data_IF_760508264153
#
_entry.id   IF_760508264153
#
_cell.length_a   1.000
_cell.length_b   1.000
_cell.length_c   1.000
_cell.angle_alpha   90.00
_cell.angle_beta   90.00
_cell.angle_gamma   90.00
#
_symmetry.space_group_name_H-M   'P 1'
#
loop_
_entity.id
_entity.type
_entity.pdbx_description
1 polymer ?
#
# COMPACT_ATOMS: atom_id res chain seq x y z
N UNK A 1 -6.87 17.62 31.60
CA UNK A 1 -7.62 16.14 31.48
C UNK A 1 -8.40 17.20 30.13
N UNK A 2 -8.25 16.65 28.99
CA UNK A 2 -9.21 16.73 27.67
C UNK A 2 -8.35 16.48 26.14
N UNK A 3 -7.36 15.45 26.10
CA UNK A 3 -6.94 14.76 25.33
C UNK A 3 -7.46 13.72 24.59
N UNK A 4 -8.37 12.94 25.24
CA UNK A 4 -9.22 11.68 24.97
C UNK A 4 -9.89 11.48 23.85
N UNK A 5 -10.63 12.76 24.10
CA UNK A 5 -12.40 12.90 23.32
C UNK A 5 -12.10 13.02 21.84
N UNK A 6 -11.27 14.03 21.34
CA UNK A 6 -10.67 14.29 19.51
C UNK A 6 -10.26 13.38 19.36
N UNK A 7 -10.03 12.20 19.44
CA UNK A 7 -9.47 10.99 18.44
C UNK A 7 -10.64 10.12 18.13
N UNK A 8 -11.65 9.84 19.14
CA UNK A 8 -12.62 8.56 18.48
C UNK A 8 -13.30 9.88 17.63
N UNK A 9 -13.95 11.09 17.82
CA UNK A 9 -14.35 11.97 16.86
C UNK A 9 -13.48 11.87 15.30
N UNK A 10 -12.53 12.38 15.40
CA UNK A 10 -11.41 12.26 14.07
C UNK A 10 -11.68 11.12 13.55
N UNK A 11 -11.72 9.78 14.28
CA UNK A 11 -11.83 8.63 13.91
C UNK A 11 -13.44 8.09 13.26
N UNK A 12 -14.16 9.00 13.92
CA UNK A 12 -15.44 8.84 13.23
C UNK A 12 -15.69 9.62 12.05
N UNK A 13 -15.15 10.68 11.96
CA UNK A 13 -15.48 11.76 10.65
C UNK A 13 -14.25 11.28 9.40
N UNK A 14 -13.28 10.72 9.82
CA UNK A 14 -12.30 10.29 8.63
C UNK A 14 -12.69 8.79 8.22
N UNK A 15 -13.43 7.85 9.33
CA UNK A 15 -14.66 6.43 8.97
C UNK A 15 -15.92 7.21 7.82
N UNK A 16 -16.67 8.20 8.18
CA UNK A 16 -17.55 8.58 7.59
C UNK A 16 -16.78 9.38 5.76
N UNK A 17 -16.40 9.89 6.20
CA UNK A 17 -15.51 10.74 4.90
C UNK A 17 -14.57 9.46 3.91
N UNK A 18 -14.26 8.82 4.75
CA UNK A 18 -13.61 7.36 4.01
C UNK A 18 -14.71 6.68 3.28
N UNK A 19 -15.91 6.56 3.90
CA UNK A 19 -17.40 5.65 3.59
C UNK A 19 -17.95 6.13 2.01
N UNK A 20 -18.05 7.49 1.98
CA UNK A 20 -18.25 8.27 0.83
C UNK A 20 -17.09 8.51 0.12
N UNK A 21 -15.80 8.44 0.14
CA UNK A 21 -14.49 8.37 -1.01
C UNK A 21 -14.93 6.85 -1.71
N UNK A 22 -14.82 5.99 -0.99
CA UNK A 22 -14.93 4.55 -1.31
C UNK A 22 -16.25 4.32 -2.15
N UNK A 23 -17.69 4.90 -1.81
CA UNK A 23 -18.78 4.72 -2.58
C UNK A 23 -18.37 5.58 -4.13
N UNK A 24 -18.23 6.78 -4.07
CA UNK A 24 -17.55 7.50 -5.56
C UNK A 24 -16.64 6.53 -6.12
N UNK A 25 -15.83 5.85 -5.37
CA UNK A 25 -14.59 4.33 -6.08
C UNK A 25 -15.36 3.33 -6.21
N UNK A 26 -16.22 2.85 -5.72
CA UNK A 26 -17.38 1.80 -5.87
C UNK A 26 -18.04 1.98 -7.50
N UNK A 27 -18.35 2.79 -7.87
CA UNK A 27 -18.85 3.39 -8.81
C UNK A 27 -17.93 3.32 -10.28
N UNK A 28 -17.10 3.17 -9.82
CA UNK A 28 -15.88 2.91 -11.00
C UNK A 28 -15.45 1.75 -10.92
N UNK A 29 -16.40 0.40 -10.64
CA UNK A 29 -15.77 -0.98 -10.66
C UNK A 29 -16.65 -1.75 -11.73
N UNK A 30 -16.06 -2.10 -12.87
CA UNK A 30 -17.33 -2.86 -13.56
C UNK A 30 -17.41 -3.86 -13.00
N UNK A 31 -18.37 -3.94 -12.42
CA UNK A 31 -19.65 -5.35 -12.00
C UNK A 31 -19.23 -6.26 -12.99
N UNK A 32 -18.98 -6.66 -14.32
CA UNK A 32 -19.10 -7.61 -15.51
C UNK A 32 -17.53 -8.34 -14.89
N UNK A 33 -16.63 -7.62 -14.22
CA UNK A 33 -15.06 -8.19 -14.15
C UNK A 33 -15.35 -8.75 -12.95
N UNK A 34 -14.13 -9.61 -12.29
CA UNK A 34 -14.08 -10.05 -11.47
C UNK A 34 -13.43 -8.87 -9.97
N UNK A 35 -14.36 -8.80 -9.14
CA UNK A 35 -13.94 -7.70 -8.22
C UNK A 35 -12.78 -7.74 -7.32
N UNK A 36 -11.75 -9.10 -7.19
CA UNK A 36 -10.89 -9.66 -7.13
C UNK A 36 -9.92 -8.80 -7.62
N UNK A 37 -9.81 -8.85 -8.93
CA UNK A 37 -8.50 -9.05 -9.86
C UNK A 37 -8.93 -7.18 -10.33
N UNK A 38 -10.04 -6.73 -10.43
CA UNK A 38 -9.86 -5.23 -10.30
C UNK A 38 -9.29 -4.65 -9.44
N UNK A 39 -9.35 -4.88 -7.74
CA UNK A 39 -8.65 -4.92 -6.58
C UNK A 39 -7.50 -4.74 -6.93
N UNK A 40 -6.76 -5.98 -7.16
CA UNK A 40 -5.45 -6.13 -7.63
C UNK A 40 -4.97 -5.44 -8.55
N UNK A 41 -5.38 -5.14 -9.77
CA UNK A 41 -5.20 -4.44 -10.38
C UNK A 41 -4.91 -2.53 -9.93
N UNK A 42 -6.13 -2.18 -8.99
CA UNK A 42 -5.94 -0.86 -8.66
C UNK A 42 -4.72 -1.06 -7.28
N UNK A 43 -4.52 -1.80 -6.97
CA UNK A 43 -3.60 -1.81 -5.93
C UNK A 43 -2.24 -2.20 -6.61
N UNK A 44 -2.34 -2.66 -7.84
CA UNK A 44 -0.65 -2.34 -8.59
C UNK A 44 -0.26 -0.97 -9.37
N UNK A 45 -1.91 -0.41 -10.11
CA UNK A 45 -1.63 1.04 -10.01
C UNK A 45 -1.21 1.68 -8.50
N UNK A 46 -1.93 1.44 -7.74
CA UNK A 46 -1.21 2.10 -6.46
C UNK A 46 0.09 2.22 -5.93
N UNK A 47 0.54 1.03 -6.21
CA UNK A 47 2.27 0.39 -5.90
C UNK A 47 2.85 1.74 -7.04
N UNK A 48 2.42 1.66 -8.63
CA UNK A 48 3.44 2.04 -9.09
C UNK A 48 3.22 3.48 -8.77
N UNK A 49 2.52 4.31 -8.75
CA UNK A 49 1.74 5.45 -7.93
C UNK A 49 3.06 5.85 -6.70
N UNK A 50 2.60 4.88 -6.17
CA UNK A 50 3.61 4.98 -4.63
C UNK A 50 4.82 5.11 -5.09
N UNK A 51 5.50 4.18 -5.74
CA UNK A 51 7.12 4.28 -6.03
C UNK A 51 7.33 5.73 -6.96
N UNK A 52 6.19 6.29 -7.44
CA UNK A 52 6.79 7.43 -8.52
C UNK A 52 6.19 8.67 -7.27
N UNK A 53 6.22 8.78 -6.37
CA UNK A 53 6.18 9.84 -5.11
C UNK A 53 7.76 10.06 -5.04
N UNK A 54 8.18 11.48 -5.13
CA UNK A 54 9.23 12.08 -4.74
C UNK A 54 9.14 11.87 -3.01
N UNK A 55 10.51 11.23 -2.96
CA UNK A 55 10.70 11.01 -1.27
C UNK A 55 10.76 12.70 -0.38
N UNK A 56 10.31 13.36 -0.70
CA UNK A 56 10.72 14.81 -0.29
C UNK A 56 10.01 15.08 0.39
N UNK A 57 10.31 15.98 1.59
CA UNK A 57 9.26 16.33 2.84
C UNK A 57 9.63 16.38 4.08
N UNK A 58 8.86 15.99 5.08
CA UNK A 58 8.96 16.10 6.73
C UNK A 58 9.63 14.93 6.84
N UNK A 59 10.75 13.79 7.00
CA UNK A 59 10.39 12.87 7.29
C UNK A 59 10.48 12.94 8.55
N UNK A 60 10.05 11.60 9.35
CA UNK A 60 9.42 11.15 10.64
C UNK A 60 11.15 12.27 11.71
N UNK A 61 10.60 13.15 12.44
CA UNK A 61 11.64 13.95 13.70
C UNK A 61 11.84 12.13 14.03
N UNK A 62 13.50 11.76 14.05
CA UNK A 62 14.07 11.11 14.42
C UNK A 62 13.66 11.11 16.40
N UNK A 63 12.72 10.77 16.76
CA UNK A 63 12.48 11.03 18.17
C UNK A 63 13.43 9.67 18.90
N UNK A 64 14.50 9.97 19.52
CA UNK A 64 15.65 9.36 20.11
C UNK A 64 15.27 8.40 20.60
N UNK A 65 15.71 6.74 20.17
CA UNK A 65 15.59 5.89 20.97
C UNK A 65 16.97 5.05 19.81
N UNK A 66 18.06 4.91 20.15
CA UNK A 66 18.93 4.39 20.23
C UNK A 66 19.41 4.19 18.24
N UNK A 67 19.00 4.73 17.15
CA UNK A 67 19.41 4.04 15.84
C UNK A 67 20.95 4.07 15.65
N UNK A 68 21.37 3.39 15.17
CA UNK A 68 23.17 3.27 15.21
C UNK A 68 23.38 4.25 13.41
N UNK A 69 24.50 4.88 13.97
CA UNK A 69 24.75 5.86 13.54
C UNK A 69 24.48 6.27 12.07
N UNK A 70 23.32 6.93 11.52
CA UNK A 70 22.66 7.32 10.10
C UNK A 70 24.06 7.61 9.40
N UNK A 71 24.55 6.76 8.65
CA UNK A 71 25.60 6.89 7.44
C UNK A 71 24.69 8.02 6.47
N UNK A 72 25.27 9.39 6.63
CA UNK A 72 24.92 10.25 5.72
C UNK A 72 25.36 10.71 4.75
N UNK A 73 26.64 10.20 3.91
CA UNK A 73 27.11 10.49 3.06
C UNK A 73 26.82 9.62 1.44
N UNK A 74 25.85 10.29 0.52
CA UNK A 74 25.77 9.30 -0.46
C UNK A 74 26.66 8.35 -0.99
N UNK A 75 27.89 8.47 -0.66
CA UNK A 75 29.24 7.95 -0.69
C UNK A 75 29.28 6.67 0.28
N UNK A 76 29.05 6.88 1.32
CA UNK A 76 28.98 6.11 2.82
C UNK A 76 27.92 4.41 2.33
N UNK A 77 26.81 4.70 1.92
CA UNK A 77 25.71 4.00 1.06
C UNK A 77 26.68 3.66 -0.49
N UNK A 78 27.16 2.52 -0.53
CA UNK A 78 27.56 1.69 -1.50
C UNK A 78 26.49 1.35 -2.28
N UNK A 79 25.78 2.22 -2.94
CA UNK A 79 24.43 2.10 -4.07
C UNK A 79 24.73 2.88 -4.99
N UNK A 80 25.26 2.23 -6.03
CA UNK A 80 25.06 2.59 -7.40
C UNK A 80 23.95 3.52 -7.95
N UNK A 81 23.54 4.30 -7.62
CA UNK A 81 22.49 5.01 -8.89
C UNK A 81 22.83 4.99 -10.18
N UNK A 82 22.72 3.93 -10.77
CA UNK A 82 22.93 3.34 -12.22
C UNK A 82 22.57 4.65 -13.36
N UNK A 83 21.47 5.75 -12.98
CA UNK A 83 20.64 6.32 -13.45
C UNK A 83 19.57 7.63 -12.31
N UNK A 84 20.03 8.77 -13.09
CA UNK A 84 19.03 9.92 -12.64
C UNK A 84 17.94 9.67 -12.77
N UNK A 85 17.20 8.48 -13.63
CA UNK A 85 16.14 9.21 -14.34
C UNK A 85 14.78 8.98 -13.11
N UNK A 86 14.14 9.71 -13.28
CA UNK A 86 13.03 10.34 -12.71
C UNK A 86 11.32 9.72 -13.58
N UNK A 87 10.82 8.69 -12.58
CA UNK A 87 9.79 8.74 -13.03
C UNK A 87 8.94 9.70 -13.48
N UNK A 88 7.94 10.37 -14.19
CA UNK A 88 7.22 11.08 -14.50
C UNK A 88 6.40 11.17 -13.31
N UNK A 89 5.96 12.34 -12.44
CA UNK A 89 5.42 13.04 -11.13
C UNK A 89 3.70 12.33 -11.36
N UNK A 90 3.20 11.44 -10.41
CA UNK A 90 2.06 11.10 -10.57
C UNK A 90 0.72 12.47 -10.34
N UNK A 91 -0.30 12.36 -10.90
CA UNK A 91 -1.14 13.23 -11.33
C UNK A 91 -2.16 12.86 -10.10
N UNK A 92 -2.74 14.75 -9.35
CA UNK A 92 -3.64 14.76 -8.41
C UNK A 92 -4.99 13.25 -8.31
N UNK A 93 -4.98 12.98 -9.61
CA UNK A 93 -5.97 11.60 -9.62
C UNK A 93 -5.65 10.53 -9.54
N UNK A 94 -4.48 9.96 -9.96
CA UNK A 94 -3.87 9.12 -9.45
C UNK A 94 -3.83 8.35 -7.93
N UNK A 95 -3.02 9.93 -7.47
CA UNK A 95 -2.74 9.96 -5.91
C UNK A 95 -4.29 9.71 -5.03
N UNK A 96 -5.52 10.57 -6.00
CA UNK A 96 -6.45 10.17 -5.09
C UNK A 96 -6.74 8.71 -4.69
N UNK A 97 -6.39 7.85 -6.54
CA UNK A 97 -7.16 6.85 -6.52
C UNK A 97 -5.69 5.85 -5.49
N UNK A 98 -5.07 6.00 -5.64
CA UNK A 98 -3.69 5.13 -4.41
C UNK A 98 -3.63 5.61 -3.22
N UNK A 99 -4.55 6.52 -2.75
CA UNK A 99 -5.11 6.68 -1.14
C UNK A 99 -6.66 5.93 -0.69
N UNK A 100 -6.90 5.96 -1.83
CA UNK A 100 -8.36 5.20 -2.09
C UNK A 100 -8.13 3.57 -1.90
N UNK A 101 -7.34 2.90 -2.61
CA UNK A 101 -6.45 1.87 -2.55
C UNK A 101 -5.91 1.27 -1.51
N UNK A 102 -5.30 2.13 -0.72
CA UNK A 102 -4.34 1.99 0.07
C UNK A 102 -4.81 1.62 1.48
N UNK A 103 -6.17 2.84 1.66
CA UNK A 103 -7.01 2.56 2.40
C UNK A 103 -7.81 1.23 2.48
N UNK A 104 -7.76 0.54 1.86
CA UNK A 104 -8.41 -0.44 1.68
C UNK A 104 -7.60 -2.07 2.79
N UNK A 105 -6.73 -1.65 2.67
CA UNK A 105 -5.47 -2.70 3.73
C UNK A 105 -6.23 -2.73 5.19
N UNK A 106 -7.20 -1.41 5.61
CA UNK A 106 -7.68 -1.61 6.56
C UNK A 106 -9.12 -2.51 6.70
N UNK A 107 -9.64 -3.15 5.79
CA UNK A 107 -10.58 -3.92 5.58
C UNK A 107 -10.20 -5.13 5.81
N UNK A 108 -9.17 -5.29 5.76
CA UNK A 108 -8.79 -6.94 6.24
C UNK A 108 -8.54 -6.96 7.89
N UNK A 109 -9.10 -7.88 8.01
CA UNK A 109 -9.29 -7.77 9.86
C UNK A 109 -7.95 -8.36 10.19
N UNK A 110 -8.07 -8.38 11.88
CA UNK A 110 -7.11 -8.34 12.39
C UNK A 110 -6.48 -9.96 12.34
N UNK A 111 -7.74 -11.17 12.34
CA UNK A 111 -7.23 -12.33 12.18
C UNK A 111 -6.67 -12.67 10.99
N UNK A 112 -6.68 -12.01 9.76
CA UNK A 112 -5.88 -12.11 8.31
C UNK A 112 -4.41 -11.33 8.14
N UNK A 113 -3.72 -11.14 9.46
CA UNK A 113 -2.57 -9.92 9.11
C UNK A 113 -1.75 -11.05 7.97
N UNK A 114 -1.72 -12.38 7.85
CA UNK A 114 -0.77 -12.64 7.10
C UNK A 114 -0.74 -12.07 5.51
N UNK A 115 -2.36 -12.04 4.88
CA UNK A 115 -2.63 -11.51 3.91
C UNK A 115 -2.73 -10.04 3.70
N UNK A 116 -2.96 -9.15 4.45
CA UNK A 116 -1.95 -7.77 4.65
C UNK A 116 -0.47 -7.84 4.32
N UNK A 117 -0.15 -8.81 4.73
CA UNK A 117 1.73 -8.39 5.08
C UNK A 117 2.09 -9.27 3.10
N UNK A 118 1.26 -9.57 2.88
CA UNK A 118 1.89 -10.12 1.47
C UNK A 118 1.43 -9.32 0.68
N UNK A 119 -0.11 -8.84 0.89
CA UNK A 119 -0.29 -7.22 -0.04
C UNK A 119 0.54 -6.38 0.20
N UNK A 120 1.53 -6.42 1.51
CA UNK A 120 1.82 -4.44 1.58
C UNK A 120 3.38 -5.05 0.81
N UNK A 121 3.75 -6.27 0.75
CA UNK A 121 5.24 -6.68 0.18
C UNK A 121 5.13 -6.97 -1.35
N UNK A 122 3.78 -6.65 -1.53
CA UNK A 122 3.46 -6.90 -3.14
C UNK A 122 3.43 -5.26 -4.03
N UNK A 123 3.31 -4.38 -3.09
CA UNK A 123 3.24 -2.96 -3.12
C UNK A 123 4.87 -2.13 -3.31
N UNK A 124 5.77 -2.99 -2.58
CA UNK A 124 6.58 -2.18 -2.74
C UNK A 124 7.36 -2.96 -4.29
N UNK A 125 7.58 -1.94 -5.25
CA UNK A 125 8.02 -1.91 -6.71
C UNK A 125 8.92 -0.73 -7.13
N UNK A 126 10.14 -1.15 -7.47
CA UNK A 126 11.07 -0.58 -8.25
C UNK A 126 10.36 0.51 -8.85
N UNK A 127 10.57 1.71 -8.69
CA UNK A 127 9.97 3.18 -9.76
C UNK A 127 10.41 2.93 -11.30
N UNK A 128 11.30 2.65 -11.63
CA UNK A 128 11.73 2.64 -12.76
C UNK A 128 11.13 1.21 -13.74
N UNK A 129 11.74 0.34 -13.33
CA UNK A 129 11.57 -0.95 -14.38
C UNK A 129 10.05 -1.64 -14.05
N UNK A 130 9.04 -1.24 -13.07
CA UNK A 130 8.15 -1.48 -12.33
C UNK A 130 8.19 -2.71 -11.76
N UNK A 131 9.41 -3.64 -11.54
CA UNK A 131 9.36 -4.47 -10.95
C UNK A 131 9.22 -4.81 -9.54
N UNK A 132 8.41 -5.90 -9.49
CA UNK A 132 8.35 -5.93 -7.77
C UNK A 132 9.91 -6.31 -7.13
N UNK A 133 9.76 -5.37 -6.03
CA UNK A 133 11.02 -6.08 -5.29
C UNK A 133 11.16 -7.47 -4.61
N UNK A 134 9.73 -7.64 -4.15
CA UNK A 134 9.59 -9.13 -3.70
C UNK A 134 8.51 -9.61 -4.64
N UNK A 135 9.61 -11.15 -4.93
CA UNK A 135 9.40 -11.77 -6.07
C UNK A 135 8.41 -12.78 -5.47
N UNK A 136 7.24 -13.62 -6.07
CA UNK A 136 6.44 -15.05 -4.80
C UNK A 136 7.15 -15.78 -4.57
N UNK A 137 8.30 -16.26 -4.83
CA UNK A 137 9.64 -17.36 -3.75
C UNK A 137 10.07 -16.36 -2.93
N UNK A 138 10.76 -14.93 -3.24
CA UNK A 138 10.98 -14.32 -2.03
C UNK A 138 9.79 -14.29 -0.48
N UNK A 139 8.59 -13.88 -1.26
CA UNK A 139 7.44 -13.87 -0.17
C UNK A 139 7.49 -14.99 0.73
N UNK A 140 7.19 -16.24 -0.60
CA UNK A 140 7.03 -17.46 0.36
C UNK A 140 8.58 -18.15 1.54
N UNK A 141 9.22 -17.73 1.00
CA UNK A 141 10.82 -18.00 2.28
C UNK A 141 10.22 -16.95 3.19
N UNK A 142 10.01 -15.72 3.44
CA UNK A 142 9.97 -14.73 4.12
C UNK A 142 8.51 -14.79 5.27
N UNK A 143 7.32 -15.59 4.73
CA UNK A 143 6.02 -15.98 4.94
C UNK A 143 6.64 -17.33 5.51
N UNK A 144 7.53 -18.40 5.20
CA UNK A 144 7.46 -19.88 5.52
C UNK A 144 6.83 -20.57 4.95
N UNK A 145 5.98 -20.51 3.92
CA UNK A 145 5.24 -20.98 3.10
C UNK A 145 5.79 -20.91 1.17
N UNK A 146 4.96 -21.99 0.61
CA UNK A 146 5.14 -22.08 -0.85
C UNK A 146 5.08 -20.95 -1.76
N UNK A 147 5.33 -20.19 -2.68
CA UNK A 147 5.06 -19.23 -3.97
C UNK A 147 3.98 -19.42 -3.74
N UNK A 148 3.36 -21.00 -4.24
CA UNK A 148 1.70 -20.88 -4.35
C UNK A 148 0.58 -20.44 -3.56
N UNK A 149 1.08 -21.05 -2.36
CA UNK A 149 0.45 -20.48 -1.29
C UNK A 149 0.31 -18.91 -1.07
N UNK A 150 1.65 -18.15 -0.95
CA UNK A 150 1.65 -16.91 -0.98
C UNK A 150 0.55 -16.14 -1.80
N UNK A 151 0.53 -16.96 -3.67
CA UNK A 151 -0.28 -16.33 -4.22
C UNK A 151 -1.82 -16.41 -3.77
N UNK A 152 -1.64 -17.38 -3.24
CA UNK A 152 -3.39 -17.77 -2.81
C UNK A 152 -3.23 -16.80 -1.65
N UNK A 153 -2.98 -16.64 -0.72
CA UNK A 153 -2.95 -15.41 0.40
C UNK A 153 -3.58 -14.06 -0.37
N UNK A 154 -2.46 -13.98 -1.43
CA UNK A 154 -2.88 -12.55 -2.41
C UNK A 154 -3.86 -12.72 -2.76
N UNK A 155 -4.47 -13.42 -3.80
CA UNK A 155 -5.69 -13.41 -3.75
C UNK A 155 -7.16 -13.63 -2.82
N UNK A 156 -6.87 -14.55 -2.44
CA UNK A 156 -8.12 -14.40 -0.82
C UNK A 156 -8.03 -12.72 0.10
N UNK A 157 -6.86 -11.93 -0.01
CA UNK A 157 -6.94 -10.96 0.45
C UNK A 157 -7.41 -9.82 -0.29
N UNK A 158 -7.33 -9.88 -1.48
CA UNK A 158 -8.21 -8.76 -2.49
C UNK A 158 -9.66 -9.73 -2.59
N UNK A 159 -9.85 -10.87 -2.72
CA UNK A 159 -11.60 -11.23 -2.73
C UNK A 159 -12.01 -10.81 -1.08
N UNK A 160 -11.44 -11.09 -0.05
CA UNK A 160 -11.93 -10.44 1.39
C UNK A 160 -12.32 -8.53 1.03
N UNK A 161 -11.16 -7.87 0.31
CA UNK A 161 -11.48 -6.33 -0.09
C UNK A 161 -12.72 -6.56 -0.82
N UNK A 162 -12.65 -6.86 -1.84
CA UNK A 162 -13.52 -6.78 -2.95
C UNK A 162 -15.05 -7.30 -2.38
N UNK A 163 -15.36 -8.44 -1.39
CA UNK A 163 -16.10 -8.68 -0.86
C UNK A 163 -17.26 -7.57 0.08
N UNK A 164 -16.25 -6.93 0.72
CA UNK A 164 -16.35 -5.66 1.63
C UNK A 164 -16.94 -4.52 0.84
N UNK A 165 -15.86 -3.99 0.11
CA UNK A 165 -16.45 -3.08 -0.76
C UNK A 165 -17.83 -3.16 -1.64
N UNK A 166 -17.95 -4.53 -2.43
CA UNK A 166 -19.45 -4.53 -2.48
C UNK A 166 -20.46 -4.72 -1.46
N UNK A 167 -20.17 -5.25 -0.68
CA UNK A 167 -21.42 -5.43 0.80
C UNK A 167 -21.60 -4.11 1.68
N UNK A 168 -20.81 -2.56 1.28
CA UNK A 168 -20.91 -1.63 1.59
C UNK A 168 -22.29 -0.81 1.25
#
# INVERSE_FOLDING_TARGET
MNLLVNDSERQFSAISANKKEMKEVYLQFDHSRGMAEQVAEWLDEAAQTLAALPATGTRPSAKCVNWPDVLFDPEDLDWFRESDDRMPRPSAAQVRRMDAALSWLSLIGQSDIKLRRVINMRLVVHPISGMNRWNWEKIGEKMGVTDTTAKRWHKRGCEIIGRKIAGM
#
